data_IF_786487744479
#
_entry.id   IF_786487744479
#
_cell.length_a   1.000
_cell.length_b   1.000
_cell.length_c   1.000
_cell.angle_alpha   90.00
_cell.angle_beta   90.00
_cell.angle_gamma   90.00
#
_symmetry.space_group_name_H-M   'P 1'
#
loop_
_entity.id
_entity.type
_entity.pdbx_description
1 polymer ?
#
# COMPACT_ATOMS: atom_id res chain seq x y z
N UNK A 1 11.83 76.42 17.50
CA UNK A 1 13.34 75.49 16.84
C UNK A 1 12.34 74.66 15.61
N UNK A 2 12.53 74.75 14.47
CA UNK A 2 11.80 74.27 13.27
C UNK A 2 12.11 72.91 12.87
N UNK A 3 10.74 72.26 13.18
CA UNK A 3 11.37 70.42 12.48
C UNK A 3 10.31 70.62 10.78
N UNK A 4 11.11 70.34 10.02
CA UNK A 4 10.44 70.20 8.48
C UNK A 4 10.27 68.96 8.17
N UNK A 5 9.00 68.77 7.78
CA UNK A 5 8.52 67.57 7.58
C UNK A 5 8.68 66.85 6.35
N UNK A 6 9.48 66.31 5.75
CA UNK A 6 9.32 66.05 4.19
C UNK A 6 8.70 64.96 4.30
N UNK A 7 7.29 65.20 3.24
CA UNK A 7 6.43 63.83 2.22
C UNK A 7 7.26 63.26 1.20
N UNK A 8 7.26 61.99 1.46
CA UNK A 8 8.29 61.23 0.10
C UNK A 8 6.77 61.11 -0.10
N UNK A 9 6.17 61.40 -1.90
CA UNK A 9 5.18 60.61 -2.51
C UNK A 9 5.75 59.65 -3.40
N UNK A 10 5.17 58.65 -2.74
CA UNK A 10 5.35 57.16 -3.78
C UNK A 10 4.54 56.80 -4.48
N UNK A 11 4.76 57.07 -5.92
CA UNK A 11 4.15 56.50 -6.96
C UNK A 11 3.84 55.41 -6.84
N UNK A 12 2.04 54.88 -7.23
CA UNK A 12 1.60 53.52 -7.29
C UNK A 12 2.07 53.07 -8.64
N UNK A 13 2.50 51.95 -9.08
CA UNK A 13 2.91 51.07 -10.18
C UNK A 13 2.39 49.89 -9.55
N UNK A 14 1.20 49.80 -10.46
CA UNK A 14 0.66 48.91 -10.49
C UNK A 14 0.63 47.51 -12.02
N UNK A 15 1.39 46.59 -11.35
CA UNK A 15 1.25 45.77 -12.77
C UNK A 15 0.37 44.96 -13.09
N UNK A 16 -0.36 45.40 -14.20
CA UNK A 16 -1.32 44.52 -14.78
C UNK A 16 -0.70 43.06 -14.67
N UNK A 17 -1.41 42.51 -13.71
CA UNK A 17 -1.01 40.91 -13.76
C UNK A 17 -1.92 40.53 -15.04
N UNK A 18 -1.51 40.28 -16.24
CA UNK A 18 -1.53 39.69 -17.25
C UNK A 18 -2.18 37.49 -16.47
N UNK A 19 -3.40 37.71 -16.49
CA UNK A 19 -3.26 35.95 -15.73
C UNK A 19 -3.06 35.49 -17.21
N UNK A 20 -2.00 34.70 -17.48
CA UNK A 20 -1.84 33.76 -18.74
C UNK A 20 -2.12 32.28 -17.91
N UNK A 21 -3.82 32.58 -18.25
CA UNK A 21 -3.77 30.68 -18.04
C UNK A 21 -3.47 29.43 -19.06
N UNK A 22 -2.31 29.32 -18.37
CA UNK A 22 -1.97 28.03 -18.98
C UNK A 22 -2.94 26.86 -18.35
N UNK A 23 -3.77 26.63 -19.36
CA UNK A 23 -4.32 25.43 -18.87
C UNK A 23 -3.07 24.30 -18.54
N UNK A 24 -3.41 23.44 -17.37
CA UNK A 24 -2.35 22.60 -17.09
C UNK A 24 -3.62 21.73 -17.45
N UNK A 25 -2.89 20.84 -19.03
CA UNK A 25 -3.61 19.38 -19.10
C UNK A 25 -3.22 18.57 -18.38
N UNK A 26 -4.23 18.36 -16.98
CA UNK A 26 -3.59 17.26 -16.40
C UNK A 26 -3.45 16.02 -17.50
N UNK A 27 -2.80 15.67 -18.25
CA UNK A 27 -2.55 14.24 -18.55
C UNK A 27 -2.37 13.26 -17.75
N UNK A 28 -4.07 12.82 -17.09
CA UNK A 28 -4.28 11.38 -16.73
C UNK A 28 -3.01 10.64 -17.53
N UNK A 29 -1.74 10.38 -16.99
CA UNK A 29 -0.92 9.14 -16.72
C UNK A 29 -1.55 7.98 -16.16
N UNK A 30 -1.99 7.37 -17.13
CA UNK A 30 -2.59 6.00 -16.07
C UNK A 30 -1.80 5.66 -15.40
N UNK A 31 -2.09 6.03 -14.19
CA UNK A 31 -1.58 5.39 -13.02
C UNK A 31 -1.25 3.91 -13.15
N UNK A 32 -0.06 3.14 -13.24
CA UNK A 32 0.16 1.49 -13.28
C UNK A 32 -0.48 1.02 -12.27
N UNK A 33 -1.48 0.15 -12.84
CA UNK A 33 -1.76 -0.79 -11.82
C UNK A 33 -1.22 -1.78 -11.03
N UNK A 34 -0.01 -1.36 -11.16
CA UNK A 34 1.06 -2.00 -10.51
C UNK A 34 1.63 -2.14 -9.47
N UNK A 35 0.72 -2.90 -8.37
CA UNK A 35 0.60 -2.98 -7.40
C UNK A 35 -1.06 -3.99 -6.78
N UNK A 36 -1.58 -4.28 -7.92
CA UNK A 36 -2.18 -5.99 -8.01
C UNK A 36 -1.48 -7.09 -8.04
N UNK A 37 -1.01 -7.85 -7.31
CA UNK A 37 -0.92 -9.32 -8.14
C UNK A 37 -2.09 -9.78 -8.71
N UNK A 38 -1.95 -10.73 -9.74
CA UNK A 38 -3.38 -11.05 -10.53
C UNK A 38 -3.58 -12.23 -10.14
N UNK A 39 -2.65 -13.12 -9.24
CA UNK A 39 -2.94 -14.48 -8.13
C UNK A 39 -2.17 -14.77 -6.96
N UNK A 40 -2.10 -15.46 -6.38
CA UNK A 40 -1.79 -16.22 -4.95
C UNK A 40 -0.03 -16.66 -5.37
N UNK A 41 -0.28 -17.08 -6.19
CA UNK A 41 1.27 -17.63 -7.11
C UNK A 41 2.11 -16.31 -7.01
N UNK A 42 1.70 -15.25 -8.21
CA UNK A 42 2.94 -14.36 -7.91
C UNK A 42 2.70 -13.63 -6.77
N UNK A 43 2.00 -13.51 -5.58
CA UNK A 43 2.29 -12.87 -4.31
C UNK A 43 2.93 -13.53 -3.28
N UNK A 44 3.06 -15.06 -3.57
CA UNK A 44 3.85 -15.62 -2.87
C UNK A 44 5.28 -15.51 -3.36
N UNK A 45 5.57 -15.66 -4.64
CA UNK A 45 7.02 -15.42 -5.65
C UNK A 45 7.33 -14.13 -4.96
N UNK A 46 6.49 -13.04 -4.52
CA UNK A 46 7.24 -11.52 -4.61
C UNK A 46 7.61 -11.51 -3.18
N UNK A 47 6.62 -12.32 -2.55
CA UNK A 47 6.91 -12.11 -0.77
C UNK A 47 7.68 -13.02 -0.32
N UNK A 48 7.98 -14.38 -1.06
CA UNK A 48 9.27 -15.38 -0.87
C UNK A 48 10.20 -14.57 0.59
N UNK A 49 10.86 -14.36 0.00
CA UNK A 49 12.16 -13.21 0.60
C UNK A 49 11.89 -12.43 2.10
N UNK A 50 10.50 -11.85 1.76
CA UNK A 50 10.01 -10.89 3.27
C UNK A 50 9.70 -12.29 4.24
N UNK A 51 8.91 -13.73 3.82
CA UNK A 51 8.42 -14.38 4.44
C UNK A 51 9.49 -15.42 5.44
N UNK A 52 10.43 -15.82 4.74
CA UNK A 52 11.80 -15.44 4.97
C UNK A 52 12.43 -15.19 6.42
N UNK A 53 12.83 -14.05 5.62
CA UNK A 53 13.00 -12.78 6.76
C UNK A 53 12.41 -13.15 8.12
N UNK A 54 10.73 -13.15 7.86
CA UNK A 54 9.80 -12.95 9.10
C UNK A 54 10.32 -14.30 9.57
N UNK A 55 10.02 -15.18 9.76
CA UNK A 55 10.67 -16.83 9.93
C UNK A 55 11.61 -16.87 10.74
N UNK A 56 12.97 -16.24 10.28
CA UNK A 56 14.44 -16.14 10.55
C UNK A 56 14.47 -17.27 9.74
N UNK A 57 14.59 -17.39 8.63
CA UNK A 57 15.16 -18.78 8.24
C UNK A 57 16.02 -17.99 6.33
N UNK A 58 16.37 -16.54 6.86
CA UNK A 58 16.94 -16.21 5.81
C UNK A 58 18.78 -16.08 6.20
N UNK A 59 19.50 -16.55 5.13
CA UNK A 59 21.10 -16.91 5.16
C UNK A 59 21.44 -15.48 4.71
N UNK A 60 22.66 -15.16 5.45
CA UNK A 60 23.27 -14.00 4.78
C UNK A 60 23.80 -13.77 3.52
N UNK A 61 24.23 -15.22 2.91
CA UNK A 61 24.23 -15.30 1.35
C UNK A 61 22.62 -15.01 0.10
N UNK A 62 22.12 -15.39 0.98
CA UNK A 62 20.11 -15.00 0.49
C UNK A 62 20.37 -13.79 0.58
N UNK A 63 20.09 -13.25 1.74
CA UNK A 63 20.27 -11.58 2.18
C UNK A 63 21.41 -10.90 1.46
N UNK A 64 22.57 -10.82 0.76
CA UNK A 64 23.58 -10.36 -0.01
C UNK A 64 23.10 -10.23 -1.37
N UNK A 65 22.39 -11.43 -1.55
CA UNK A 65 22.16 -11.88 -3.17
C UNK A 65 20.75 -10.62 -3.42
N UNK A 66 19.95 -11.01 -2.49
CA UNK A 66 18.78 -10.19 -2.59
C UNK A 66 18.78 -8.76 -2.79
N UNK A 67 19.94 -8.25 -2.59
CA UNK A 67 20.66 -7.15 -2.68
C UNK A 67 20.67 -6.38 -4.14
N UNK A 68 21.26 -7.56 -4.43
CA UNK A 68 22.13 -7.62 -5.67
C UNK A 68 21.48 -7.69 -6.69
N UNK A 69 20.09 -8.25 -6.77
CA UNK A 69 19.23 -8.98 -8.01
C UNK A 69 17.70 -7.77 -7.95
N UNK A 70 18.00 -6.97 -6.30
CA UNK A 70 16.23 -6.61 -6.48
C UNK A 70 15.33 -7.02 -5.93
N UNK A 71 16.15 -8.24 -5.47
CA UNK A 71 14.88 -8.95 -4.36
C UNK A 71 13.85 -8.09 -3.19
N UNK A 72 15.29 -7.58 -2.71
CA UNK A 72 14.77 -6.64 -1.73
C UNK A 72 13.49 -5.41 -2.14
N UNK A 73 13.58 -5.37 -2.94
CA UNK A 73 11.96 -3.98 -3.73
C UNK A 73 11.21 -4.75 -3.83
N UNK A 74 10.98 -5.84 -4.20
CA UNK A 74 9.73 -7.35 -4.47
C UNK A 74 9.00 -7.36 -2.81
N UNK A 75 10.16 -7.23 -1.83
CA UNK A 75 9.86 -7.31 -0.20
C UNK A 75 9.33 -5.81 -0.14
N UNK A 76 9.38 -4.84 -0.17
CA UNK A 76 8.76 -3.65 -0.48
C UNK A 76 7.89 -3.83 -0.42
N UNK A 77 7.12 -4.30 -1.87
CA UNK A 77 5.80 -4.54 -2.22
C UNK A 77 5.06 -5.50 -1.78
N UNK A 78 5.43 -6.30 -1.29
CA UNK A 78 4.84 -7.36 -0.60
C UNK A 78 4.29 -6.59 0.94
N UNK A 79 5.07 -6.12 1.68
CA UNK A 79 4.85 -5.47 2.61
C UNK A 79 3.79 -4.82 2.32
N UNK A 80 3.90 -3.70 1.74
CA UNK A 80 3.16 -2.89 1.64
C UNK A 80 1.61 -3.49 1.30
N UNK A 81 1.42 -4.34 0.16
CA UNK A 81 0.51 -5.27 0.08
C UNK A 81 -0.39 -5.82 1.47
N UNK A 82 0.32 -6.34 2.10
CA UNK A 82 -0.12 -7.11 3.27
C UNK A 82 -0.66 -5.86 4.31
N UNK A 83 -0.16 -4.31 4.41
CA UNK A 83 -0.25 -3.25 4.86
C UNK A 83 -1.38 -3.17 4.79
N UNK A 84 -2.04 -2.94 3.28
CA UNK A 84 -3.35 -1.90 2.73
C UNK A 84 -3.96 -3.44 2.89
N UNK A 85 -3.72 -4.67 2.79
CA UNK A 85 -4.98 -5.57 3.42
C UNK A 85 -5.55 -5.80 4.81
N UNK A 86 -4.74 -5.07 5.47
CA UNK A 86 -4.57 -5.36 7.23
C UNK A 86 -5.10 -4.30 7.35
N UNK A 87 -5.06 -3.21 6.88
CA UNK A 87 -5.96 -1.71 7.02
C UNK A 87 -7.28 -2.00 6.55
N UNK A 88 -7.51 -2.43 5.25
CA UNK A 88 -8.59 -2.76 4.87
C UNK A 88 -9.83 -3.86 5.29
N UNK A 89 -9.25 -4.67 6.28
CA UNK A 89 -9.97 -5.46 7.11
C UNK A 89 -10.21 -4.73 8.72
N UNK A 90 -9.30 -3.98 9.19
CA UNK A 90 -9.14 -2.95 9.86
C UNK A 90 -11.09 -2.08 9.51
N UNK A 91 -10.60 -1.81 8.49
CA UNK A 91 -11.67 -0.40 8.28
C UNK A 91 -13.37 -1.16 7.72
N UNK A 92 -13.12 -2.75 7.95
CA UNK A 92 -14.54 -2.99 7.66
C UNK A 92 -14.87 -4.12 8.81
N UNK A 93 -13.72 -4.39 10.11
CA UNK A 93 -13.99 -4.77 11.45
C UNK A 93 -12.85 -4.73 12.21
N UNK A 94 -12.70 -3.35 12.65
CA UNK A 94 -11.61 -2.61 13.71
C UNK A 94 -10.96 -3.85 14.71
N UNK A 95 -12.12 -4.20 15.46
CA UNK A 95 -11.92 -5.21 16.67
C UNK A 95 -11.58 -6.71 16.26
N UNK A 96 -11.25 -7.36 15.15
CA UNK A 96 -11.05 -8.33 15.14
C UNK A 96 -9.66 -8.75 15.25
N UNK A 97 -9.09 -7.86 14.21
CA UNK A 97 -7.24 -8.15 14.50
C UNK A 97 -6.79 -7.55 15.70
N UNK A 98 -7.52 -5.97 16.12
CA UNK A 98 -6.56 -5.41 17.06
C UNK A 98 -7.02 -5.85 18.83
N UNK A 99 -8.12 -6.67 18.53
CA UNK A 99 -8.44 -7.44 20.19
C UNK A 99 -7.39 -9.15 20.54
N UNK A 100 -6.96 -9.33 18.45
CA UNK A 100 -5.97 -10.49 18.92
C UNK A 100 -4.57 -9.96 18.51
N UNK A 101 -4.42 -8.80 18.38
CA UNK A 101 -2.78 -8.38 18.30
C UNK A 101 -2.05 -8.69 17.43
N UNK A 102 -2.98 -9.00 16.39
CA UNK A 102 -2.27 -9.07 15.23
C UNK A 102 -2.23 -8.08 14.60
N UNK A 103 -1.11 -8.34 13.82
CA UNK A 103 0.05 -7.53 12.43
C UNK A 103 0.02 -7.88 11.15
N UNK A 104 0.29 -7.33 9.84
CA UNK A 104 0.01 -7.02 8.99
C UNK A 104 1.06 -8.41 8.58
N UNK A 105 2.74 -8.25 9.68
CA UNK A 105 3.73 -9.45 8.98
C UNK A 105 2.86 -10.95 9.68
N UNK A 106 2.17 -10.79 10.41
CA UNK A 106 0.71 -12.28 11.26
C UNK A 106 -0.17 -12.43 9.49
N UNK A 107 -0.25 -11.66 9.34
CA UNK A 107 -1.38 -11.97 8.29
C UNK A 107 -0.68 -12.61 7.11
N UNK A 108 0.26 -12.24 6.57
CA UNK A 108 1.00 -12.25 5.11
C UNK A 108 1.41 -13.95 5.71
N UNK A 109 2.09 -14.25 7.24
CA UNK A 109 2.68 -15.60 6.80
C UNK A 109 1.35 -16.99 6.93
N UNK A 110 0.25 -16.43 7.48
CA UNK A 110 -0.54 -16.77 7.65
C UNK A 110 -1.13 -16.96 6.46
N UNK A 111 -1.11 -16.40 5.24
CA UNK A 111 -1.99 -15.99 4.21
C UNK A 111 -0.91 -17.24 3.08
N UNK A 112 0.37 -17.19 3.49
CA UNK A 112 1.30 -18.49 2.71
C UNK A 112 1.47 -19.44 3.56
N UNK A 113 1.17 -20.12 4.78
CA UNK A 113 0.23 -21.40 5.24
C UNK A 113 -1.09 -21.36 4.58
N UNK A 114 -2.11 -20.85 4.66
CA UNK A 114 -3.54 -20.90 3.67
C UNK A 114 -3.15 -21.55 2.59
N UNK A 115 -2.24 -20.92 1.81
CA UNK A 115 -1.81 -21.18 0.14
C UNK A 115 -1.08 -22.79 0.30
N UNK A 116 -0.05 -23.41 1.43
CA UNK A 116 0.45 -24.50 1.40
C UNK A 116 -0.68 -25.32 1.76
N UNK A 117 -1.62 -25.33 2.53
CA UNK A 117 -2.19 -25.90 3.12
C UNK A 117 -3.92 -26.50 1.64
N UNK A 118 -4.12 -25.23 0.97
CA UNK A 118 -5.31 -24.95 -0.02
C UNK A 118 -4.59 -24.56 -1.42
N UNK A 119 -3.32 -25.43 -2.21
CA UNK A 119 -2.75 -25.12 -3.31
C UNK A 119 -4.11 -24.58 -4.66
N UNK A 120 -5.18 -25.46 -4.59
CA UNK A 120 -5.85 -24.71 -5.41
C UNK A 120 -6.67 -23.77 -5.60
N UNK A 121 -5.99 -22.33 -4.45
CA UNK A 121 -6.42 -21.12 -4.20
C UNK A 121 -5.39 -20.49 -5.08
N UNK A 122 -4.08 -21.25 -5.28
CA UNK A 122 -2.91 -20.38 -5.75
C UNK A 122 -3.66 -19.06 -7.25
N UNK A 123 -4.28 -19.74 -7.92
CA UNK A 123 -5.20 -19.20 -8.77
C UNK A 123 -5.97 -17.89 -9.17
N UNK A 124 -6.21 -17.44 -7.41
CA UNK A 124 -7.59 -16.99 -7.48
C UNK A 124 -6.57 -15.47 -6.60
N UNK A 125 -7.58 -14.50 -7.17
CA UNK A 125 -7.10 -13.23 -6.66
C UNK A 125 -6.09 -13.20 -5.25
N UNK A 126 -5.52 -12.56 -4.79
CA UNK A 126 -4.84 -12.96 -3.38
C UNK A 126 -5.78 -12.20 -2.17
N UNK A 127 -5.86 -10.78 -2.32
CA UNK A 127 -7.04 -10.38 -1.17
C UNK A 127 -8.21 -11.29 -1.54
N UNK A 128 -8.65 -12.51 -1.50
CA UNK A 128 -9.57 -13.70 -1.47
C UNK A 128 -9.02 -14.43 0.22
N UNK A 129 -7.29 -14.57 -0.25
CA UNK A 129 -6.87 -15.72 0.85
C UNK A 129 -6.88 -14.89 1.91
N UNK A 130 -6.41 -13.16 2.00
CA UNK A 130 -6.67 -12.29 2.93
C UNK A 130 -7.80 -12.25 3.53
N UNK A 131 -9.24 -12.36 3.40
CA UNK A 131 -10.33 -12.21 3.67
C UNK A 131 -10.64 -13.85 4.34
N UNK A 132 -10.13 -14.44 3.69
CA UNK A 132 -10.62 -15.91 4.12
C UNK A 132 -9.61 -16.42 5.06
N UNK A 133 -8.05 -15.70 5.18
CA UNK A 133 -7.43 -16.45 6.32
C UNK A 133 -7.80 -15.41 7.65
N UNK A 134 -8.11 -14.18 8.01
CA UNK A 134 -9.23 -12.91 9.00
C UNK A 134 -10.25 -13.94 8.88
N UNK A 135 -10.94 -14.13 7.95
CA UNK A 135 -12.50 -14.68 9.15
C UNK A 135 -12.20 -16.18 9.62
N UNK A 136 -11.50 -17.12 8.77
CA UNK A 136 -11.28 -18.60 9.21
C UNK A 136 -10.21 -18.50 10.69
N UNK A 137 -9.38 -17.76 10.57
CA UNK A 137 -8.21 -17.39 11.51
C UNK A 137 -8.46 -17.00 13.03
N UNK A 138 -8.84 -15.37 12.42
CA UNK A 138 -9.16 -14.45 13.56
C UNK A 138 -10.40 -14.01 13.64
N UNK A 139 -11.61 -14.68 12.75
CA UNK A 139 -13.36 -14.42 13.51
C UNK A 139 -13.53 -13.39 13.09
N UNK A 140 -12.95 -12.49 12.12
CA UNK A 140 -13.51 -11.27 11.14
C UNK A 140 -14.66 -11.45 10.39
N UNK A 141 -15.44 -10.72 10.22
CA UNK A 141 -16.63 -10.07 9.65
C UNK A 141 -16.29 -9.34 8.96
N UNK A 142 -15.67 -10.19 7.64
CA UNK A 142 -14.92 -9.05 6.45
C UNK A 142 -15.86 -10.14 5.23
N UNK A 143 -16.46 -9.31 4.87
CA UNK A 143 -17.25 -9.54 3.02
C UNK A 143 -16.41 -8.34 2.04
N UNK A 144 -16.10 -8.66 0.99
CA UNK A 144 -16.21 -8.08 -0.76
C UNK A 144 -17.68 -7.61 -0.84
N UNK A 145 -18.50 -6.55 -0.70
CA UNK A 145 -19.08 -6.25 -1.06
C UNK A 145 -19.03 -6.07 -2.83
N UNK A 146 -19.15 -6.97 -3.67
CA UNK A 146 -19.11 -6.59 -5.24
C UNK A 146 -20.07 -5.87 -5.26
N UNK A 147 -20.98 -5.16 -4.83
CA UNK A 147 -22.25 -4.25 -5.09
C UNK A 147 -21.54 -2.79 -5.16
N UNK A 148 -20.17 -2.29 -5.05
CA UNK A 148 -19.82 -1.05 -5.06
C UNK A 148 -19.38 -0.95 -7.07
N UNK A 149 -19.42 -1.79 -8.00
CA UNK A 149 -19.17 -1.68 -9.40
C UNK A 149 -19.92 -1.43 -10.14
N UNK A 150 -21.31 -0.38 -9.61
CA UNK A 150 -22.72 -0.17 -10.49
C UNK A 150 -22.54 1.36 -9.54
N UNK A 151 -21.79 2.55 -10.02
CA UNK A 151 -22.33 3.80 -9.94
C UNK A 151 -22.00 4.51 -10.56
#
# INVERSE_FOLDING_TARGET
MSSIASRAVVPSLLPSFTALFLGAIMTFLPIPSALSYENGAELLNSCSYTIKAFERKLTDEEAIQARSDGTEMNAGVCIGFAKAMYWNIMMNDAKCLSDQKVNAQDLIISVNDFYKYFPANLSLPPYLAFLRVANGKWGCDVSFDEKNKTK
#
